data_IF_408155841003
#
_entry.id   IF_408155841003
#
_cell.length_a   1.000
_cell.length_b   1.000
_cell.length_c   1.000
_cell.angle_alpha   90.00
_cell.angle_beta   90.00
_cell.angle_gamma   90.00
#
_symmetry.space_group_name_H-M   'P 1'
#
loop_
_entity.id
_entity.type
_entity.pdbx_description
1 polymer ?
#
# COMPACT_ATOMS: atom_id res chain seq x y z
N UNK A 1 -6.67 -7.07 -13.25
CA UNK A 1 -6.03 -6.87 -14.70
C UNK A 1 -4.56 -6.96 -14.70
N UNK A 2 -3.48 -6.65 -14.02
CA UNK A 2 -2.42 -7.09 -13.48
C UNK A 2 -2.09 -8.27 -13.45
N UNK A 3 -2.83 -8.77 -13.02
CA UNK A 3 -2.51 -10.74 -12.66
C UNK A 3 -2.07 -11.84 -14.01
N UNK A 4 -2.68 -11.39 -14.87
CA UNK A 4 -3.12 -11.79 -16.68
C UNK A 4 -1.86 -12.13 -17.24
N UNK A 5 -0.64 -11.03 -16.89
CA UNK A 5 0.26 -10.66 -17.93
C UNK A 5 0.83 -11.96 -17.23
N UNK A 6 1.40 -12.95 -16.42
CA UNK A 6 2.51 -13.69 -16.27
C UNK A 6 2.49 -15.29 -17.47
N UNK A 7 3.58 -14.72 -18.54
CA UNK A 7 3.35 -16.16 -19.33
C UNK A 7 3.40 -15.78 -20.84
N UNK A 8 5.13 -15.60 -21.15
CA UNK A 8 5.75 -15.25 -21.95
C UNK A 8 6.63 -14.34 -22.40
N UNK A 9 7.83 -14.99 -22.33
CA UNK A 9 9.25 -14.00 -22.47
C UNK A 9 9.89 -13.22 -23.36
N UNK A 10 8.63 -12.01 -23.31
CA UNK A 10 8.23 -10.89 -23.99
C UNK A 10 8.42 -9.57 -23.05
N UNK A 11 9.14 -8.58 -22.48
CA UNK A 11 9.74 -7.87 -21.45
C UNK A 11 8.02 -7.08 -21.42
N UNK A 12 8.11 -6.84 -20.46
CA UNK A 12 6.75 -5.95 -19.76
C UNK A 12 6.28 -4.64 -20.46
N UNK A 13 7.28 -4.25 -21.05
CA UNK A 13 7.20 -2.67 -21.71
C UNK A 13 6.75 -3.11 -23.09
N UNK A 14 7.55 -4.20 -23.32
CA UNK A 14 6.67 -4.59 -25.16
C UNK A 14 5.15 -4.63 -25.13
N UNK A 15 4.99 -5.79 -24.48
CA UNK A 15 3.35 -5.94 -23.78
C UNK A 15 2.15 -4.76 -23.83
N UNK A 16 3.06 -3.47 -23.06
CA UNK A 16 2.30 -2.71 -22.24
C UNK A 16 2.10 -1.60 -23.98
N UNK A 17 3.21 -1.87 -24.76
CA UNK A 17 3.18 -0.97 -25.80
C UNK A 17 2.01 -1.69 -27.11
N UNK A 18 2.51 -2.80 -27.02
CA UNK A 18 1.31 -3.67 -27.97
C UNK A 18 -0.08 -3.03 -27.54
N UNK A 19 -0.36 -2.86 -25.98
CA UNK A 19 -1.64 -2.82 -25.63
C UNK A 19 -2.26 -1.25 -25.70
N UNK A 20 -1.13 -0.49 -25.43
CA UNK A 20 -1.67 0.74 -26.12
C UNK A 20 -1.56 0.95 -27.42
N UNK A 21 -0.85 0.26 -28.44
CA UNK A 21 -1.37 0.73 -29.48
C UNK A 21 -2.79 0.24 -29.82
N UNK A 22 -2.92 -1.42 -29.73
CA UNK A 22 -4.33 -1.73 -29.77
C UNK A 22 -5.91 -0.42 -29.17
N UNK A 23 -5.36 0.28 -27.96
CA UNK A 23 -6.30 1.35 -27.70
C UNK A 23 -5.91 2.27 -28.41
N UNK A 24 -5.22 2.58 -29.34
CA UNK A 24 -5.20 3.46 -30.39
C UNK A 24 -4.32 4.89 -29.59
N UNK A 25 -3.89 4.69 -28.63
CA UNK A 25 -2.62 5.49 -28.23
C UNK A 25 -1.27 5.56 -29.08
N UNK A 26 -1.44 6.78 -29.75
CA UNK A 26 0.04 7.27 -30.54
C UNK A 26 0.84 7.33 -29.66
N UNK A 27 2.36 7.09 -30.41
CA UNK A 27 3.61 7.32 -30.19
C UNK A 27 4.00 6.73 -28.55
N UNK A 28 3.16 5.27 -28.04
CA UNK A 28 3.20 4.27 -26.87
C UNK A 28 4.78 4.32 -26.76
N UNK A 29 5.55 3.82 -28.11
CA UNK A 29 7.09 3.44 -27.99
C UNK A 29 7.97 4.29 -27.26
N UNK A 30 7.70 6.12 -26.83
CA UNK A 30 8.49 7.32 -26.42
C UNK A 30 8.31 7.52 -25.28
N UNK A 31 7.18 7.16 -24.77
CA UNK A 31 6.69 7.22 -23.53
C UNK A 31 7.85 6.22 -22.63
N UNK A 32 7.72 7.09 -21.09
CA UNK A 32 7.88 5.98 -19.70
C UNK A 32 7.10 4.61 -19.64
N UNK A 33 7.29 3.60 -19.23
CA UNK A 33 6.19 3.03 -18.49
C UNK A 33 5.38 3.12 -17.75
N UNK A 34 5.94 4.51 -16.80
CA UNK A 34 4.49 5.16 -15.67
C UNK A 34 3.71 5.46 -17.02
N UNK A 35 3.84 6.56 -18.70
CA UNK A 35 3.51 7.29 -18.72
C UNK A 35 2.68 6.55 -19.95
N UNK A 36 3.51 5.49 -20.19
CA UNK A 36 2.25 4.42 -20.84
C UNK A 36 1.00 3.35 -20.34
N UNK A 37 1.46 3.07 -18.99
CA UNK A 37 0.24 2.70 -17.86
C UNK A 37 -0.98 3.35 -17.48
N UNK A 38 -0.66 4.87 -17.22
CA UNK A 38 -1.27 5.87 -17.39
C UNK A 38 -2.03 6.14 -18.37
N UNK A 39 -1.82 6.20 -19.74
CA UNK A 39 -2.57 6.78 -20.72
C UNK A 39 -3.51 5.16 -20.90
N UNK A 40 -2.81 3.95 -21.12
CA UNK A 40 -3.63 2.80 -21.06
C UNK A 40 -5.00 2.61 -20.02
N UNK A 41 -5.13 3.08 -18.52
CA UNK A 41 -5.53 3.53 -17.13
C UNK A 41 -6.31 4.56 -17.67
N UNK A 42 -6.36 5.57 -18.70
CA UNK A 42 -7.21 6.53 -19.05
C UNK A 42 -8.02 6.07 -19.83
N UNK A 43 -8.05 5.48 -20.91
CA UNK A 43 -8.47 5.07 -22.09
C UNK A 43 -9.68 3.53 -21.63
N UNK A 44 -8.74 2.98 -20.75
CA UNK A 44 -9.87 1.96 -20.08
C UNK A 44 -11.25 2.56 -19.04
N UNK A 45 -10.49 3.41 -18.35
CA UNK A 45 -11.48 4.23 -17.15
C UNK A 45 -12.66 5.08 -18.25
N UNK A 46 -12.56 5.50 -19.33
CA UNK A 46 -13.98 5.92 -20.32
C UNK A 46 -14.75 5.21 -21.03
N UNK A 47 -14.05 3.61 -20.78
CA UNK A 47 -15.23 2.44 -21.01
C UNK A 47 -15.78 1.76 -19.66
N UNK A 48 -15.17 1.75 -18.48
CA UNK A 48 -15.31 0.67 -17.49
C UNK A 48 -15.00 1.38 -16.14
N UNK A 49 -16.22 1.27 -15.28
CA UNK A 49 -15.78 1.56 -13.71
C UNK A 49 -14.34 1.12 -13.16
N UNK A 50 -12.98 1.79 -13.20
CA UNK A 50 -11.80 1.45 -12.37
C UNK A 50 -11.81 1.58 -11.39
N UNK A 51 -11.66 0.46 -10.31
CA UNK A 51 -11.48 0.57 -8.36
C UNK A 51 -10.23 0.73 -8.34
N UNK A 52 -9.36 2.16 -7.79
CA UNK A 52 -8.53 1.95 -7.15
C UNK A 52 -8.45 2.08 -6.22
N UNK A 53 -6.93 1.48 -5.32
CA UNK A 53 -6.34 1.52 -4.04
C UNK A 53 -4.90 1.75 -3.62
N UNK A 54 -4.99 2.42 -2.56
CA UNK A 54 -3.51 2.47 -1.90
C UNK A 54 -3.59 3.38 -0.72
N UNK A 55 -2.41 3.83 -0.38
CA UNK A 55 -2.36 4.14 0.90
C UNK A 55 -2.53 6.07 1.06
N UNK A 56 -3.20 6.66 2.07
CA UNK A 56 -3.52 7.86 1.82
C UNK A 56 -2.67 8.67 2.48
N UNK A 57 -1.87 9.49 1.74
CA UNK A 57 -1.18 10.33 2.09
C UNK A 57 -1.86 11.76 2.31
N UNK A 58 -2.27 13.00 3.52
CA UNK A 58 -2.56 14.02 3.56
C UNK A 58 -1.85 14.93 3.09
N UNK A 59 -2.13 16.09 2.72
CA UNK A 59 -1.39 17.28 2.23
C UNK A 59 -1.76 18.53 3.25
N UNK A 60 -1.18 19.56 3.84
CA UNK A 60 -1.55 20.66 4.68
C UNK A 60 -2.53 21.51 4.11
N UNK A 61 -3.35 21.27 2.64
CA UNK A 61 -4.33 22.19 2.20
C UNK A 61 -5.61 21.43 2.44
N UNK A 62 -5.53 20.20 3.05
CA UNK A 62 -6.13 19.46 3.46
C UNK A 62 -6.62 18.25 2.51
N UNK A 63 -6.62 18.62 1.42
CA UNK A 63 -6.86 17.20 0.39
C UNK A 63 -5.35 16.22 0.47
N UNK A 64 -5.89 15.18 0.02
CA UNK A 64 -4.67 14.15 -0.07
C UNK A 64 -4.24 13.08 -1.49
N UNK A 65 -3.32 12.11 -1.57
CA UNK A 65 -3.20 11.36 -2.41
C UNK A 65 -3.32 10.00 -1.66
N UNK A 66 -3.41 9.39 -2.75
CA UNK A 66 -3.08 7.84 -2.66
C UNK A 66 -2.27 7.17 -3.31
N UNK A 67 -1.32 6.80 -2.47
CA UNK A 67 0.11 6.34 -2.97
C UNK A 67 0.05 4.86 -3.04
N UNK A 68 0.82 4.33 -4.22
CA UNK A 68 0.80 2.61 -4.64
C UNK A 68 1.94 2.66 -3.87
N UNK A 69 1.98 1.18 -3.25
CA UNK A 69 2.85 0.55 -2.51
C UNK A 69 4.29 0.11 -3.43
N UNK A 70 3.32 -0.19 -4.67
CA UNK A 70 4.62 -0.45 -5.99
C UNK A 70 5.69 0.09 -6.06
N UNK A 71 5.32 1.82 -5.95
CA UNK A 71 6.13 3.12 -6.13
C UNK A 71 7.09 3.31 -4.62
N UNK A 72 7.19 2.77 -3.83
CA UNK A 72 7.58 2.90 -2.21
C UNK A 72 6.88 3.95 -1.97
N UNK A 73 5.64 4.68 -2.25
CA UNK A 73 4.41 5.57 -1.78
C UNK A 73 5.35 6.75 -2.25
N UNK A 74 6.27 6.90 -3.19
CA UNK A 74 6.48 7.66 -3.75
C UNK A 74 5.53 9.22 -4.87
N UNK A 75 5.73 10.03 -4.86
CA UNK A 75 4.98 10.59 -5.72
C UNK A 75 5.19 10.30 -7.16
N UNK A 76 3.77 9.86 -7.88
CA UNK A 76 3.66 9.73 -9.27
C UNK A 76 2.43 10.07 -9.86
N UNK A 77 2.34 9.73 -11.16
CA UNK A 77 1.32 10.44 -12.63
C UNK A 77 0.10 9.17 -12.05
N UNK A 78 0.00 8.30 -11.28
CA UNK A 78 -0.55 7.44 -10.71
C UNK A 78 -1.12 7.82 -9.88
N UNK A 79 -1.09 8.62 -9.29
CA UNK A 79 -1.83 8.92 -8.14
C UNK A 79 -3.24 9.13 -7.75
N UNK A 80 -3.47 8.77 -6.70
CA UNK A 80 -5.11 8.84 -6.39
C UNK A 80 -5.64 10.48 -5.80
N UNK A 81 -6.36 11.05 -6.73
CA UNK A 81 -6.71 12.83 -5.79
C UNK A 81 -7.91 12.13 -4.74
N UNK A 82 -7.68 12.53 -3.30
CA UNK A 82 -8.98 12.58 -2.54
C UNK A 82 -9.43 13.65 -1.75
N UNK A 83 -11.04 13.77 -2.16
CA UNK A 83 -10.91 15.38 -1.90
C UNK A 83 -11.52 15.64 -0.58
N UNK A 84 -11.16 17.05 0.36
CA UNK A 84 -11.37 16.87 1.71
C UNK A 84 -12.35 17.08 2.26
N UNK A 85 -13.49 17.24 1.21
CA UNK A 85 -14.94 16.70 2.23
C UNK A 85 -15.19 15.08 2.46
N UNK A 86 -14.43 14.01 1.61
CA UNK A 86 -14.34 12.86 1.68
C UNK A 86 -13.28 12.46 3.13
N UNK A 87 -12.48 13.12 3.09
CA UNK A 87 -11.23 12.86 4.22
C UNK A 87 -12.03 13.53 5.19
N UNK A 88 -12.75 14.58 5.65
CA UNK A 88 -13.75 14.87 6.55
C UNK A 88 -14.88 13.96 6.87
N UNK A 89 -15.29 13.88 5.76
CA UNK A 89 -16.88 12.69 6.13
C UNK A 89 -16.54 11.25 6.65
N UNK A 90 -15.46 10.80 6.05
CA UNK A 90 -14.96 9.45 6.95
C UNK A 90 -13.75 9.26 7.88
N UNK A 91 -13.46 10.77 8.42
CA UNK A 91 -12.03 10.88 9.28
C UNK A 91 -11.07 10.09 8.42
N UNK A 92 -10.72 10.30 7.35
CA UNK A 92 -9.46 9.64 6.90
C UNK A 92 -8.09 10.58 7.37
N UNK A 93 -7.10 9.76 7.46
CA UNK A 93 -5.59 10.27 8.15
C UNK A 93 -4.86 9.40 7.59
N UNK A 94 -3.51 9.94 7.50
CA UNK A 94 -1.97 9.35 6.64
C UNK A 94 -1.98 8.31 7.32
N UNK A 95 -1.82 7.62 6.14
CA UNK A 95 -1.29 5.85 6.43
C UNK A 95 -2.63 4.89 6.60
N UNK A 96 -4.13 5.18 6.44
CA UNK A 96 -5.12 4.99 5.99
C UNK A 96 -5.23 4.14 4.90
N UNK A 97 -5.09 2.85 4.50
CA UNK A 97 -5.55 2.29 3.28
C UNK A 97 -7.12 2.61 2.87
N UNK A 98 -7.36 3.03 1.69
CA UNK A 98 -8.89 3.47 1.04
C UNK A 98 -8.42 2.82 -0.15
N UNK A 99 -9.55 2.07 -0.50
CA UNK A 99 -10.04 1.66 -1.86
C UNK A 99 -11.59 2.01 -1.86
N UNK A 100 -11.55 2.53 -3.91
CA UNK A 100 -12.69 2.73 -4.02
C UNK A 100 -12.98 2.95 -5.94
N UNK A 101 -13.80 3.35 -6.37
CA UNK A 101 -14.21 3.70 -8.09
C UNK A 101 -13.61 5.12 -7.81
N UNK A 102 -12.74 4.72 -9.03
CA UNK A 102 -12.40 6.23 -9.44
C UNK A 102 -12.27 7.08 -10.83
N UNK A 103 -12.52 8.13 -11.38
CA UNK A 103 -12.65 8.76 -12.62
C UNK A 103 -11.30 9.04 -12.95
N UNK A 104 -11.36 8.87 -14.18
CA UNK A 104 -10.51 9.42 -15.06
C UNK A 104 -10.31 10.94 -14.99
N UNK A 105 -9.06 11.35 -15.19
CA UNK A 105 -8.57 12.89 -15.01
C UNK A 105 -9.60 13.98 -16.07
N UNK A 106 -10.20 15.09 -16.19
CA UNK A 106 -10.98 16.03 -16.48
C UNK A 106 -9.60 16.72 -17.61
N UNK A 107 -10.20 17.43 -18.24
CA UNK A 107 -9.44 18.43 -19.34
C UNK A 107 -8.94 19.48 -18.03
N UNK A 108 -7.35 19.34 -18.00
CA UNK A 108 -6.94 20.67 -17.18
C UNK A 108 -6.78 19.80 -16.00
N UNK A 109 -7.16 18.40 -15.49
CA UNK A 109 -6.38 17.66 -13.94
C UNK A 109 -5.23 16.81 -14.85
N UNK A 110 -4.31 16.50 -14.02
CA UNK A 110 -3.19 16.02 -13.74
C UNK A 110 -3.87 13.89 -13.26
N UNK A 111 -4.57 13.83 -12.49
CA UNK A 111 -4.81 12.97 -11.42
C UNK A 111 -5.80 12.10 -11.43
N UNK A 112 -6.05 11.16 -11.29
CA UNK A 112 -7.01 9.95 -11.05
C UNK A 112 -7.93 10.82 -10.00
N UNK A 113 -9.52 10.70 -9.89
CA UNK A 113 -9.81 10.99 -8.93
C UNK A 113 -10.86 10.04 -8.03
N UNK A 114 -10.59 10.16 -6.75
CA UNK A 114 -11.64 9.08 -5.91
C UNK A 114 -13.35 9.26 -6.12
N UNK A 115 -14.20 8.77 -6.81
CA UNK A 115 -15.19 9.02 -6.18
C UNK A 115 -16.23 8.83 -5.45
N UNK A 116 -15.57 7.81 -4.76
CA UNK A 116 -16.26 7.41 -3.78
C UNK A 116 -15.69 6.51 -2.68
N UNK A 117 -15.19 6.48 -1.31
CA UNK A 117 -14.52 5.35 -0.59
C UNK A 117 -15.45 4.26 -0.68
N UNK A 118 -15.09 2.73 -1.01
CA UNK A 118 -15.79 1.88 -0.45
C UNK A 118 -15.36 0.82 0.33
N UNK A 119 -13.91 0.86 1.20
CA UNK A 119 -13.44 -0.11 2.27
C UNK A 119 -12.14 1.29 2.69
N UNK A 120 -12.13 0.81 3.89
CA UNK A 120 -11.12 2.00 4.57
C UNK A 120 -10.18 0.31 5.58
N UNK A 121 -8.85 0.42 5.32
CA UNK A 121 -8.30 -0.59 6.33
C UNK A 121 -8.88 -1.67 5.93
N UNK A 122 -9.56 -2.28 4.83
CA UNK A 122 -9.70 -3.32 4.32
C UNK A 122 -11.74 -3.84 4.92
N UNK A 123 -11.91 -2.81 5.78
CA UNK A 123 -13.21 -2.93 6.31
C UNK A 123 -14.23 -1.79 5.77
N UNK A 124 -15.50 -1.77 6.26
CA UNK A 124 -16.75 -1.13 5.68
C UNK A 124 -16.52 0.21 6.14
N UNK A 125 -16.83 1.09 5.41
CA UNK A 125 -16.42 2.79 6.01
C UNK A 125 -17.14 3.13 7.39
N UNK A 126 -18.53 2.57 7.94
CA UNK A 126 -19.35 2.38 8.83
C UNK A 126 -17.98 2.25 10.09
N UNK A 127 -17.63 1.00 10.15
CA UNK A 127 -17.07 0.62 11.12
C UNK A 127 -15.84 1.42 11.27
N UNK A 128 -15.18 2.23 10.76
CA UNK A 128 -14.04 3.23 10.73
C UNK A 128 -14.26 4.58 11.50
N UNK A 129 -15.66 4.84 11.99
CA UNK A 129 -16.25 6.17 11.99
C UNK A 129 -15.50 6.05 13.89
N UNK A 130 -15.80 4.93 14.65
CA UNK A 130 -15.43 5.16 15.83
C UNK A 130 -14.04 4.14 16.40
N UNK A 131 -12.90 4.73 15.33
CA UNK A 131 -11.52 4.39 15.24
C UNK A 131 -11.05 5.35 16.64
N UNK A 132 -10.52 4.92 17.57
CA UNK A 132 -9.45 5.48 18.76
C UNK A 132 -8.16 5.83 17.97
N UNK A 133 -7.95 7.29 17.99
CA UNK A 133 -6.84 7.82 17.53
C UNK A 133 -5.60 7.11 18.28
N UNK A 134 -4.12 6.40 17.99
CA UNK A 134 -3.17 5.69 18.36
C UNK A 134 -2.79 6.73 19.90
N UNK A 135 -3.08 7.96 19.81
CA UNK A 135 -2.81 8.68 21.07
C UNK A 135 -3.22 8.83 22.06
N UNK A 136 -4.63 8.52 21.94
CA UNK A 136 -5.99 8.84 22.78
C UNK A 136 -5.67 7.37 23.51
N UNK A 137 -4.95 5.92 23.14
CA UNK A 137 -4.61 4.70 23.72
C UNK A 137 -3.78 4.21 24.86
N UNK A 138 -4.66 3.93 25.83
CA UNK A 138 -3.78 3.94 27.07
C UNK A 138 -2.38 2.81 27.36
N UNK A 139 -1.63 3.61 27.71
CA UNK A 139 -0.45 2.27 27.21
C UNK A 139 -0.14 1.46 28.23
N UNK A 140 -0.11 0.17 28.07
CA UNK A 140 0.05 -0.69 29.18
C UNK A 140 1.61 -1.79 29.18
N UNK A 141 1.64 -2.25 30.21
CA UNK A 141 3.20 -2.89 29.89
C UNK A 141 2.48 -4.30 29.27
N UNK A 142 4.07 -4.56 28.37
CA UNK A 142 3.79 -6.19 27.60
C UNK A 142 3.71 -7.21 29.09
N UNK A 143 2.39 -7.84 29.02
CA UNK A 143 1.59 -8.70 29.68
C UNK A 143 2.27 -10.25 28.89
N UNK A 144 2.23 -10.38 27.35
CA UNK A 144 2.14 -11.60 26.74
C UNK A 144 3.66 -11.31 26.08
N UNK A 145 4.73 -12.84 26.42
CA UNK A 145 5.73 -12.41 26.25
C UNK A 145 5.57 -13.64 24.88
N UNK A 146 6.94 -13.11 23.97
CA UNK A 146 6.97 -13.31 22.53
C UNK A 146 8.54 -14.65 23.33
N UNK A 147 7.76 -16.04 22.86
CA UNK A 147 8.58 -16.87 23.00
C UNK A 147 9.13 -17.06 21.84
N UNK A 148 10.42 -17.13 21.94
CA UNK A 148 11.62 -17.30 21.05
C UNK A 148 12.14 -18.43 20.63
N UNK A 149 11.58 -19.05 21.69
CA UNK A 149 12.62 -20.76 21.95
C UNK A 149 11.40 -21.62 20.46
N UNK A 150 12.62 -22.60 19.91
CA UNK A 150 11.55 -23.07 18.85
C UNK A 150 11.78 -24.27 18.79
N UNK A 151 11.20 -25.14 18.78
CA UNK A 151 10.65 -26.49 19.12
C UNK A 151 11.82 -27.22 18.32
N UNK A 152 12.60 -28.16 19.28
CA UNK A 152 13.30 -29.20 18.30
C UNK A 152 13.05 -29.88 17.90
N UNK A 153 12.97 -30.24 16.44
CA UNK A 153 12.51 -31.53 15.70
C UNK A 153 13.34 -32.55 15.36
N UNK A 154 14.58 -32.39 15.45
CA UNK A 154 15.76 -33.34 15.27
C UNK A 154 16.60 -33.32 16.38
N UNK A 155 17.23 -34.40 16.69
CA UNK A 155 18.46 -34.19 18.03
C UNK A 155 19.50 -34.07 17.62
N UNK A 156 20.03 -34.33 16.39
CA UNK A 156 21.83 -34.22 15.33
C UNK A 156 21.98 -33.25 14.37
N UNK A 157 21.08 -31.85 14.69
CA UNK A 157 22.08 -30.28 14.51
C UNK A 157 22.48 -29.79 15.11
N UNK A 158 23.41 -29.07 15.06
CA UNK A 158 24.24 -28.10 16.23
C UNK A 158 22.76 -26.83 16.27
N UNK A 159 22.40 -27.05 17.58
CA UNK A 159 21.03 -26.31 17.41
C UNK A 159 22.03 -24.95 18.35
N UNK A 160 21.11 -23.99 17.48
CA UNK A 160 21.09 -22.44 17.95
C UNK A 160 20.52 -22.04 19.47
N UNK A 161 21.25 -22.00 20.37
CA UNK A 161 20.71 -22.21 21.70
C UNK A 161 20.48 -20.49 22.01
N UNK A 162 20.79 -19.79 21.32
CA UNK A 162 21.10 -18.16 21.14
C UNK A 162 19.14 -17.70 21.66
N UNK A 163 17.94 -18.49 20.73
CA UNK A 163 16.74 -18.08 20.95
C UNK A 163 16.38 -18.53 22.69
N UNK A 164 16.87 -19.60 23.37
CA UNK A 164 16.29 -19.65 24.62
C UNK A 164 17.02 -19.22 25.52
N UNK A 165 18.48 -18.37 25.08
CA UNK A 165 19.29 -17.52 26.64
C UNK A 165 18.49 -16.61 26.16
N UNK A 166 17.93 -15.98 25.14
CA UNK A 166 17.03 -14.67 25.58
C UNK A 166 16.10 -15.24 26.03
N UNK A 167 15.34 -16.01 26.14
CA UNK A 167 13.79 -15.77 26.68
C UNK A 167 14.12 -16.52 28.13
N UNK A 168 15.58 -16.92 28.11
CA UNK A 168 15.60 -16.51 30.07
C UNK A 168 16.67 -15.63 31.15
N UNK A 169 17.55 -15.07 30.45
CA UNK A 169 17.74 -13.66 30.55
C UNK A 169 17.72 -12.61 30.20
N UNK A 170 16.71 -12.09 28.81
CA UNK A 170 16.15 -10.83 28.78
C UNK A 170 15.00 -11.29 27.83
N UNK A 171 13.77 -12.10 28.71
CA UNK A 171 12.30 -12.00 27.95
C UNK A 171 11.55 -11.06 27.29
N UNK A 172 11.23 -11.10 25.98
CA UNK A 172 10.77 -9.78 24.98
C UNK A 172 8.87 -10.00 25.18
N UNK A 173 8.60 -8.90 25.43
CA UNK A 173 7.24 -9.08 25.57
C UNK A 173 6.12 -8.51 24.23
N UNK A 174 5.66 -8.81 23.61
CA UNK A 174 4.72 -8.83 22.71
C UNK A 174 4.31 -6.94 22.91
N UNK A 175 4.99 -6.12 21.90
CA UNK A 175 4.48 -4.16 21.62
C UNK A 175 5.95 -3.89 22.38
N UNK A 176 7.00 -4.77 22.81
CA UNK A 176 8.11 -4.04 23.52
C UNK A 176 9.11 -3.52 22.23
N UNK A 177 9.50 -2.27 23.32
CA UNK A 177 10.83 -2.00 21.95
C UNK A 177 12.02 -2.58 22.75
N UNK A 178 12.97 -3.14 22.01
CA UNK A 178 13.90 -3.60 22.21
C UNK A 178 15.36 -2.99 21.49
N UNK A 179 16.64 -3.01 21.83
CA UNK A 179 17.59 -2.87 21.06
C UNK A 179 18.59 -3.69 21.03
N UNK A 180 19.33 -4.24 20.01
CA UNK A 180 20.46 -5.26 20.08
C UNK A 180 21.76 -4.43 19.56
N UNK A 181 22.58 -4.88 20.54
CA UNK A 181 23.70 -3.85 19.77
C UNK A 181 25.04 -5.47 19.85
N UNK A 182 25.48 -5.19 18.37
CA UNK A 182 26.62 -6.00 17.97
C UNK A 182 27.91 -5.28 17.45
N UNK A 183 29.01 -5.96 17.94
CA UNK A 183 30.01 -5.06 17.05
C UNK A 183 30.17 -5.22 16.47
N UNK A 184 30.55 -4.42 15.28
CA UNK A 184 31.12 -4.58 13.85
C UNK A 184 32.19 -5.67 13.73
N UNK A 185 32.07 -6.23 12.51
CA UNK A 185 32.50 -7.20 12.44
C UNK A 185 33.63 -7.22 11.21
#
# INVERSE_FOLDING_TARGET
IVASLVGSEMCIRDRLITQAEELGIENASTLRKQEILFAILKKVAEKEEITGAGVLQLLQDGFGFLRAMESNYLPGPDDIYVSPSQIRKFGLRTGDTVEGPVRAPKEGERYFALLQVSKINFEEPDKSRHKIAFDNLTPLYPDKQLVMEVEMSKPDKKQDLTPRLIDLVSPIGKGQRSIIISPPK
#
